data_IF_400255246964
#
_entry.id   IF_400255246964
#
_cell.length_a   1.000
_cell.length_b   1.000
_cell.length_c   1.000
_cell.angle_alpha   90.00
_cell.angle_beta   90.00
_cell.angle_gamma   90.00
#
_symmetry.space_group_name_H-M   'P 1'
#
loop_
_entity.id
_entity.type
_entity.pdbx_description
1 polymer ?
#
# COMPACT_ATOMS: atom_id res chain seq x y z
N UNK A 1 -16.84 6.93 -6.64
CA UNK A 1 -16.15 6.06 -5.90
C UNK A 1 -17.03 5.54 -4.61
N UNK A 2 -17.79 4.07 -4.73
CA UNK A 2 -18.64 3.20 -3.17
C UNK A 2 -17.49 2.90 -2.72
N UNK A 3 -16.39 2.41 -2.35
CA UNK A 3 -15.83 1.76 -1.50
C UNK A 3 -14.03 2.28 -1.25
N UNK A 4 -14.11 2.54 0.02
CA UNK A 4 -12.27 2.34 -0.38
C UNK A 4 -11.61 1.29 0.23
N UNK A 5 -10.42 0.75 -0.21
CA UNK A 5 -9.80 0.01 0.99
C UNK A 5 -8.39 0.51 1.37
N UNK A 6 -8.19 0.47 2.65
CA UNK A 6 -6.75 0.63 2.54
C UNK A 6 -6.31 -0.67 3.45
N UNK A 7 -4.77 -0.61 2.76
CA UNK A 7 -3.69 -2.00 3.40
C UNK A 7 -2.38 -1.48 3.65
N UNK A 8 -1.63 -2.20 4.63
CA UNK A 8 -0.44 -1.72 4.84
C UNK A 8 0.57 -3.04 5.16
N UNK A 9 1.35 -2.88 4.33
CA UNK A 9 2.01 -3.87 4.19
C UNK A 9 3.67 -4.30 4.53
N UNK A 10 3.74 -4.88 5.56
CA UNK A 10 5.01 -4.42 6.61
C UNK A 10 6.29 -5.80 5.67
N UNK A 11 7.16 -5.17 5.23
CA UNK A 11 7.86 -5.66 4.86
C UNK A 11 9.81 -5.19 5.04
N UNK A 12 10.05 -6.35 5.12
CA UNK A 12 12.32 -5.78 5.15
C UNK A 12 12.58 -6.02 4.18
N UNK A 13 13.28 -5.24 4.04
CA UNK A 13 14.15 -4.64 3.18
C UNK A 13 15.92 -4.93 3.47
N UNK A 14 16.97 -5.05 2.99
CA UNK A 14 18.26 -4.98 2.97
C UNK A 14 18.58 -3.48 2.38
N UNK A 15 19.29 -2.88 2.92
CA UNK A 15 19.70 -1.64 2.17
C UNK A 15 21.05 -1.01 3.06
N UNK A 16 22.31 -1.09 2.85
CA UNK A 16 23.37 -1.16 3.19
C UNK A 16 23.97 -1.93 4.13
N UNK A 17 23.76 -3.19 4.10
CA UNK A 17 23.88 -4.11 4.85
C UNK A 17 23.06 -4.19 5.74
N UNK A 18 22.02 -2.88 6.11
CA UNK A 18 21.03 -3.64 7.38
C UNK A 18 20.00 -3.87 6.74
N UNK A 19 19.09 -4.47 7.91
CA UNK A 19 17.63 -5.02 7.52
C UNK A 19 16.88 -3.84 7.87
N UNK A 20 16.35 -3.07 7.28
CA UNK A 20 14.87 -2.30 7.58
C UNK A 20 13.86 -2.99 7.47
N UNK A 21 12.89 -2.54 8.54
CA UNK A 21 11.38 -2.54 7.76
C UNK A 21 10.88 -1.18 7.49
N UNK A 22 10.18 -1.82 6.30
CA UNK A 22 9.22 -0.80 5.96
C UNK A 22 8.01 -0.92 5.65
N UNK A 23 7.06 0.24 5.06
CA UNK A 23 5.45 -0.14 5.28
C UNK A 23 5.17 0.24 3.93
N UNK A 24 4.13 -0.34 2.90
CA UNK A 24 3.89 -0.23 1.86
C UNK A 24 2.13 0.02 2.29
N UNK A 25 1.66 1.42 2.12
CA UNK A 25 0.22 1.65 1.91
C UNK A 25 -0.06 1.62 0.87
N UNK A 26 -1.31 0.82 0.41
CA UNK A 26 -2.23 1.01 -0.58
C UNK A 26 -3.56 1.19 -0.53
N UNK A 27 -4.07 2.01 -1.57
CA UNK A 27 -5.53 2.27 -1.60
C UNK A 27 -6.06 1.66 -2.65
N UNK A 28 -7.23 1.21 -2.54
CA UNK A 28 -7.78 -0.04 -3.71
C UNK A 28 -9.60 0.88 -3.28
N UNK A 29 -9.83 1.49 -4.46
CA UNK A 29 -10.87 2.05 -4.77
C UNK A 29 -12.00 1.21 -5.69
N UNK A 30 -13.63 0.87 -5.11
CA UNK A 30 -14.24 -0.04 -6.10
C UNK A 30 -15.24 1.21 -6.43
N UNK A 31 -15.95 1.48 -7.76
CA UNK A 31 -17.00 2.15 -8.24
C UNK A 31 -18.07 1.48 -7.78
N UNK A 32 -19.19 2.05 -8.75
CA UNK A 32 -20.69 1.59 -8.58
C UNK A 32 -21.08 0.67 -9.53
N UNK A 33 -19.89 0.33 -10.65
CA UNK A 33 -19.70 -0.56 -11.15
C UNK A 33 -19.25 -1.51 -10.82
N UNK A 34 -18.35 -1.46 -9.73
CA UNK A 34 -17.84 -2.74 -9.15
C UNK A 34 -16.46 -2.98 -9.85
N UNK A 35 -16.17 -2.09 -10.22
CA UNK A 35 -14.71 -2.37 -10.93
C UNK A 35 -13.35 -1.53 -9.34
N UNK A 36 -12.62 -2.60 -9.66
CA UNK A 36 -11.40 -1.93 -8.80
C UNK A 36 -10.31 -1.15 -9.17
N UNK A 37 -9.60 -0.24 -8.93
CA UNK A 37 -8.89 0.76 -9.24
C UNK A 37 -7.54 0.79 -7.78
N UNK A 38 -6.04 0.52 -8.43
CA UNK A 38 -5.42 0.80 -8.08
C UNK A 38 -4.88 2.47 -7.64
N UNK A 39 -5.82 3.21 -6.49
CA UNK A 39 -5.72 4.70 -6.56
C UNK A 39 -4.45 5.33 -5.67
N UNK A 40 -3.53 4.60 -5.34
CA UNK A 40 -2.02 5.26 -4.84
C UNK A 40 -1.49 4.03 -3.99
N UNK A 41 -0.07 3.55 -3.99
CA UNK A 41 1.29 3.58 -3.20
C UNK A 41 1.82 4.19 -2.61
N UNK A 42 2.11 4.29 -0.95
CA UNK A 42 2.80 5.28 -1.00
C UNK A 42 3.80 4.36 0.51
N UNK A 43 5.07 4.14 0.11
CA UNK A 43 6.61 3.86 1.07
C UNK A 43 5.98 4.55 2.28
N UNK A 44 6.00 4.00 3.27
CA UNK A 44 6.37 4.35 4.70
C UNK A 44 7.57 4.33 5.02
N UNK A 45 8.98 4.98 4.77
CA UNK A 45 10.04 4.90 5.63
C UNK A 45 9.69 4.95 6.93
N UNK A 46 9.84 3.64 8.04
CA UNK A 46 9.97 4.39 9.49
C UNK A 46 11.50 4.62 9.54
#
# INVERSE_FOLDING_TARGET
>A
MLLVYFDAIHYKIRSDGKVQTRSAYTCLGIDAQGQRDLLGIWIGES
#
